data_IF_760506394338
#
_entry.id   IF_760506394338
#
_cell.length_a   1.000
_cell.length_b   1.000
_cell.length_c   1.000
_cell.angle_alpha   90.00
_cell.angle_beta   90.00
_cell.angle_gamma   90.00
#
_symmetry.space_group_name_H-M   'P 1'
#
loop_
_entity.id
_entity.type
_entity.pdbx_description
1 polymer ?
#
# COMPACT_ATOMS: atom_id res chain seq x y z
N UNK A 1 2.88 17.87 7.92
CA UNK A 1 3.14 16.80 6.81
C UNK A 1 2.78 16.48 5.85
N UNK A 2 2.85 16.40 4.33
CA UNK A 2 2.29 16.58 3.62
C UNK A 2 2.27 14.81 3.15
N UNK A 3 0.84 14.30 2.95
CA UNK A 3 0.74 13.05 3.13
C UNK A 3 0.75 12.48 1.72
N UNK A 4 2.44 12.28 1.41
CA UNK A 4 2.45 11.46 0.25
C UNK A 4 2.04 10.03 0.14
N UNK A 5 0.83 9.10 -0.54
CA UNK A 5 0.50 8.03 0.17
C UNK A 5 1.42 7.37 -1.11
N UNK A 6 2.83 6.76 -1.16
CA UNK A 6 3.89 6.54 -2.34
C UNK A 6 4.30 5.40 -2.52
N UNK A 7 3.25 4.62 -2.99
CA UNK A 7 3.86 3.65 -3.57
C UNK A 7 4.72 3.85 -4.27
N UNK A 8 6.25 3.00 -4.56
CA UNK A 8 7.24 3.39 -5.32
C UNK A 8 7.11 3.23 -6.37
N UNK A 9 7.93 4.74 -7.21
CA UNK A 9 8.06 6.16 -7.27
C UNK A 9 7.96 6.69 -8.82
N UNK A 10 8.37 7.77 -8.68
CA UNK A 10 9.08 9.10 -7.90
C UNK A 10 8.78 10.66 -8.51
N UNK A 11 9.48 11.44 -9.27
CA UNK A 11 9.55 12.71 -8.54
C UNK A 11 9.76 13.44 -10.39
N UNK A 12 9.41 14.53 -10.99
CA UNK A 12 8.47 15.60 -10.24
C UNK A 12 8.25 16.71 -11.93
N UNK A 13 7.55 17.81 -11.73
CA UNK A 13 7.92 19.00 -11.08
C UNK A 13 6.67 19.98 -11.58
N UNK A 14 6.43 20.87 -10.68
CA UNK A 14 5.05 22.38 -10.88
C UNK A 14 5.58 23.02 -9.67
N UNK A 15 6.23 24.18 -9.50
CA UNK A 15 6.82 24.92 -8.71
C UNK A 15 6.18 26.33 -8.28
N UNK A 16 5.91 26.84 -6.86
CA UNK A 16 5.59 28.37 -6.33
C UNK A 16 6.60 28.37 -5.24
N UNK A 17 7.58 28.99 -5.78
CA UNK A 17 8.36 30.17 -4.59
C UNK A 17 7.51 30.67 -3.23
N UNK A 18 7.90 30.13 -2.31
CA UNK A 18 7.60 30.81 -0.47
C UNK A 18 8.57 30.71 0.10
N UNK A 19 8.96 31.79 0.62
CA UNK A 19 10.86 31.89 1.05
C UNK A 19 10.00 31.56 2.10
N UNK A 20 10.44 30.74 2.67
CA UNK A 20 10.95 29.84 4.59
C UNK A 20 12.37 30.50 5.23
N UNK A 21 12.09 30.40 6.27
CA UNK A 21 13.58 30.74 7.38
C UNK A 21 14.04 29.91 7.65
N UNK A 22 15.38 29.77 7.22
CA UNK A 22 16.13 28.13 7.18
C UNK A 22 16.16 28.33 9.00
N UNK A 23 15.52 27.29 9.54
CA UNK A 23 15.50 26.98 10.81
C UNK A 23 17.09 25.68 11.00
N UNK A 24 17.85 25.85 12.05
CA UNK A 24 19.11 24.79 12.78
C UNK A 24 18.69 23.56 11.75
N UNK A 25 19.50 23.03 11.33
CA UNK A 25 19.52 21.46 10.66
C UNK A 25 19.24 20.68 12.41
N UNK A 26 18.41 19.62 12.48
CA UNK A 26 18.13 18.63 13.64
C UNK A 26 19.47 17.68 13.79
N UNK A 27 19.43 17.69 15.21
CA UNK A 27 20.64 16.24 15.33
C UNK A 27 20.63 15.24 14.23
N UNK A 28 21.94 14.59 14.75
CA UNK A 28 21.69 13.26 13.50
C UNK A 28 20.84 12.13 14.35
N UNK A 29 20.58 10.97 13.09
CA UNK A 29 19.19 10.48 13.78
C UNK A 29 19.84 9.33 14.57
N UNK A 30 19.38 9.10 15.13
CA UNK A 30 19.78 8.03 16.39
C UNK A 30 18.68 6.88 16.24
N UNK A 31 19.24 5.65 15.88
CA UNK A 31 18.35 4.30 15.74
C UNK A 31 17.72 3.96 16.77
N UNK A 32 17.81 4.49 18.41
CA UNK A 32 17.55 3.72 19.49
C UNK A 32 16.07 3.41 19.41
N UNK A 33 14.99 4.17 18.14
CA UNK A 33 13.80 4.36 19.08
C UNK A 33 12.96 4.18 17.64
N UNK A 34 13.42 3.09 16.69
CA UNK A 34 12.69 2.32 15.64
C UNK A 34 11.72 0.76 16.23
N UNK A 35 10.13 1.19 15.93
CA UNK A 35 9.83 0.30 16.68
C UNK A 35 9.86 -1.72 16.53
N UNK A 36 10.78 -1.69 15.58
CA UNK A 36 11.33 -2.76 15.01
C UNK A 36 12.75 -3.00 15.08
N UNK A 37 13.67 -3.70 15.99
CA UNK A 37 14.53 -4.33 15.75
C UNK A 37 14.96 -5.83 15.66
N UNK A 38 15.95 -6.72 14.41
CA UNK A 38 16.21 -7.57 14.14
C UNK A 38 15.63 -8.98 15.43
N UNK A 39 15.60 -8.66 16.60
CA UNK A 39 14.99 -9.19 17.54
C UNK A 39 13.98 -9.47 18.18
N UNK A 40 13.14 -8.48 17.71
CA UNK A 40 11.25 -8.21 18.16
C UNK A 40 10.59 -9.32 17.83
N UNK A 41 10.11 -9.60 18.84
CA UNK A 41 9.29 -11.23 18.86
C UNK A 41 8.12 -11.33 17.51
N UNK A 42 7.78 -10.24 17.02
CA UNK A 42 7.17 -10.60 15.90
C UNK A 42 7.97 -10.64 14.76
N UNK A 43 9.23 -10.80 14.91
CA UNK A 43 10.16 -10.72 13.63
C UNK A 43 10.52 -12.76 14.07
N UNK A 44 10.11 -13.31 14.50
CA UNK A 44 10.46 -14.88 14.97
C UNK A 44 10.34 -15.58 13.25
N UNK A 45 11.30 -16.53 13.32
CA UNK A 45 11.16 -17.56 12.38
C UNK A 45 10.15 -17.96 12.91
N UNK A 46 9.56 -18.36 12.05
CA UNK A 46 8.27 -19.87 12.05
C UNK A 46 9.19 -21.47 12.33
N UNK A 47 10.10 -21.59 13.08
CA UNK A 47 10.86 -22.96 13.58
C UNK A 47 9.82 -23.99 13.25
N UNK A 48 9.71 -24.32 12.34
CA UNK A 48 9.27 -26.44 12.39
C UNK A 48 7.59 -26.08 12.46
N UNK A 49 7.04 -25.61 11.22
CA UNK A 49 6.19 -26.69 10.57
C UNK A 49 6.64 -27.54 9.99
N UNK A 50 6.59 -28.73 10.50
CA UNK A 50 7.31 -30.59 9.80
C UNK A 50 6.40 -30.69 8.90
N UNK A 51 6.56 -30.87 7.66
CA UNK A 51 5.11 -31.20 6.63
C UNK A 51 5.51 -30.37 5.13
N UNK A 52 6.02 -29.45 5.42
CA UNK A 52 6.65 -28.51 3.79
C UNK A 52 7.84 -29.73 3.19
N UNK A 53 8.07 -30.52 2.86
CA UNK A 53 9.28 -30.97 2.25
C UNK A 53 9.58 -30.16 1.30
N UNK A 54 10.98 -29.65 1.18
CA UNK A 54 11.43 -28.89 0.12
C UNK A 54 11.09 -28.76 -1.00
N UNK A 55 10.59 -28.37 -2.12
CA UNK A 55 10.65 -27.87 -3.33
C UNK A 55 11.91 -28.28 -3.61
N UNK A 56 12.66 -29.05 -4.70
CA UNK A 56 13.75 -29.18 -5.36
C UNK A 56 14.45 -28.49 -5.72
N UNK A 57 15.15 -27.70 -5.66
CA UNK A 57 15.94 -26.62 -5.96
C UNK A 57 17.08 -27.46 -6.71
N UNK A 58 16.39 -27.78 -7.71
CA UNK A 58 17.57 -28.80 -8.67
C UNK A 58 17.44 -28.17 -9.68
N UNK A 59 17.59 -26.79 -9.93
CA UNK A 59 18.22 -25.98 -11.19
C UNK A 59 19.56 -26.83 -11.69
N UNK A 60 19.94 -27.38 -12.42
CA UNK A 60 21.31 -27.91 -12.55
C UNK A 60 21.50 -27.06 -13.73
N UNK A 61 22.23 -25.95 -13.66
CA UNK A 61 23.27 -25.28 -14.22
C UNK A 61 23.52 -26.29 -15.01
N UNK A 62 23.13 -26.73 -16.85
CA UNK A 62 23.73 -27.02 -17.97
C UNK A 62 24.92 -26.17 -18.37
N UNK A 63 26.26 -26.57 -18.05
CA UNK A 63 27.76 -25.62 -18.46
C UNK A 63 28.06 -25.77 -19.88
N UNK A 64 26.90 -26.22 -20.91
CA UNK A 64 27.12 -26.66 -22.43
C UNK A 64 26.21 -26.63 -23.40
N UNK A 65 25.93 -25.56 -23.76
CA UNK A 65 25.83 -25.84 -25.57
C UNK A 65 24.05 -25.72 -26.14
N UNK A 66 23.12 -26.72 -25.46
CA UNK A 66 21.96 -26.90 -25.72
C UNK A 66 21.35 -25.96 -25.82
N UNK A 67 20.91 -25.13 -26.86
CA UNK A 67 19.73 -24.13 -27.42
C UNK A 67 18.90 -24.45 -26.12
N UNK A 68 18.39 -24.02 -25.29
CA UNK A 68 17.06 -23.37 -24.75
C UNK A 68 16.36 -23.22 -26.00
N UNK A 69 14.93 -23.88 -26.05
CA UNK A 69 14.06 -23.57 -26.96
C UNK A 69 13.88 -22.15 -27.03
N UNK A 70 13.63 -21.79 -28.30
CA UNK A 70 13.14 -20.16 -28.54
C UNK A 70 11.23 -19.73 -27.55
N UNK A 71 11.74 -19.17 -26.84
CA UNK A 71 11.06 -18.59 -26.10
C UNK A 71 9.51 -18.64 -26.83
N UNK A 72 8.75 -19.36 -25.99
CA UNK A 72 7.14 -19.44 -26.99
C UNK A 72 6.32 -18.11 -26.82
N UNK A 73 6.89 -17.36 -28.12
CA UNK A 73 6.26 -16.07 -28.16
C UNK A 73 4.40 -15.98 -28.46
N UNK A 74 4.15 -17.28 -28.32
CA UNK A 74 2.82 -16.74 -28.53
C UNK A 74 1.95 -17.14 -26.77
N UNK A 75 3.14 -17.61 -25.42
CA UNK A 75 2.32 -16.77 -24.44
C UNK A 75 1.62 -15.59 -24.57
N UNK A 76 0.77 -15.45 -23.47
CA UNK A 76 0.16 -14.34 -22.74
C UNK A 76 1.18 -13.38 -22.28
N UNK A 77 1.79 -12.04 -22.47
CA UNK A 77 2.44 -11.46 -22.18
C UNK A 77 4.28 -11.23 -23.24
N UNK A 78 4.16 -12.38 -24.50
CA UNK A 78 5.26 -12.23 -24.78
C UNK A 78 5.27 -11.82 -25.97
N UNK A 79 3.39 -11.19 -26.54
CA UNK A 79 3.67 -10.85 -28.21
C UNK A 79 3.99 -9.40 -28.65
N UNK A 80 4.52 -9.69 -29.91
CA UNK A 80 4.93 -8.28 -30.10
C UNK A 80 4.16 -7.07 -30.00
N UNK A 81 3.62 -5.69 -29.28
CA UNK A 81 2.88 -4.69 -28.81
C UNK A 81 2.39 -4.82 -27.75
N UNK A 82 2.14 -6.24 -26.55
CA UNK A 82 1.80 -6.10 -25.08
C UNK A 82 2.17 -4.89 -24.84
N UNK A 83 3.66 -4.57 -24.92
CA UNK A 83 4.28 -3.27 -24.05
C UNK A 83 3.86 -1.71 -24.08
N UNK A 84 3.52 -1.78 -25.83
CA UNK A 84 3.50 -0.88 -26.41
C UNK A 84 2.03 -0.55 -25.68
N UNK A 85 0.84 -1.26 -25.89
CA UNK A 85 -0.46 -1.52 -25.73
C UNK A 85 -0.88 -0.92 -23.92
N UNK A 86 -0.05 -0.95 -23.21
CA UNK A 86 0.19 -0.41 -22.12
C UNK A 86 -0.26 -1.86 -20.84
N UNK A 87 -0.81 -2.41 -21.39
CA UNK A 87 -0.91 -4.23 -20.45
C UNK A 87 -0.47 -5.23 -20.44
N UNK A 88 0.86 -5.35 -19.36
CA UNK A 88 1.44 -6.69 -19.20
C UNK A 88 0.13 -7.25 -18.40
N UNK A 89 -0.50 -8.72 -18.85
CA UNK A 89 -0.99 -9.78 -17.85
C UNK A 89 0.00 -10.00 -17.44
N UNK A 90 0.04 -10.43 -15.84
CA UNK A 90 0.48 -11.11 -14.64
C UNK A 90 0.68 -12.51 -15.40
N UNK A 91 1.60 -13.56 -15.04
CA UNK A 91 1.50 -15.19 -15.45
C UNK A 91 0.45 -15.86 -14.63
N UNK A 92 0.10 -15.34 -13.46
CA UNK A 92 -1.46 -15.47 -12.84
C UNK A 92 -2.71 -15.08 -13.49
N UNK A 93 -2.77 -14.22 -13.66
CA UNK A 93 -3.98 -13.95 -15.07
C UNK A 93 -5.07 -12.90 -13.69
N UNK A 94 -4.21 -12.52 -12.60
CA UNK A 94 -4.87 -11.89 -11.15
C UNK A 94 -3.66 -10.76 -10.64
N UNK A 95 -2.75 -10.44 -10.75
CA UNK A 95 -2.18 -9.61 -10.67
C UNK A 95 -2.67 -8.17 -11.46
N UNK A 96 -2.81 -7.16 -10.31
CA UNK A 96 -2.21 -5.71 -10.64
C UNK A 96 -1.54 -5.92 -11.88
N UNK A 97 -1.60 -5.22 -12.76
CA UNK A 97 -1.14 -4.66 -14.39
C UNK A 97 0.04 -4.66 -14.19
N UNK A 98 1.22 -4.52 -13.32
CA UNK A 98 2.65 -4.53 -13.10
C UNK A 98 2.99 -5.18 -11.41
N UNK A 99 2.81 -6.46 -11.25
CA UNK A 99 3.28 -7.00 -9.90
C UNK A 99 5.09 -7.63 -11.11
N UNK A 100 6.04 -6.85 -10.11
CA UNK A 100 7.31 -7.37 -10.53
C UNK A 100 8.06 -6.06 -11.28
N UNK A 101 7.24 -5.17 -11.46
CA UNK A 101 7.98 -4.20 -11.87
C UNK A 101 9.19 -3.30 -10.90
N UNK A 102 9.84 -3.11 -11.57
CA UNK A 102 11.68 -2.64 -10.97
C UNK A 102 11.39 -1.00 -10.84
N UNK A 103 11.63 -0.87 -9.62
CA UNK A 103 11.32 0.95 -8.65
C UNK A 103 12.44 0.85 -7.98
N UNK A 104 12.70 2.20 -7.19
CA UNK A 104 13.68 2.42 -6.60
C UNK A 104 13.29 3.78 -6.05
N UNK A 105 13.08 3.94 -4.69
CA UNK A 105 13.23 5.24 -3.51
C UNK A 105 14.28 5.51 -3.30
N UNK A 106 14.65 7.21 -3.70
CA UNK A 106 15.52 7.74 -3.02
C UNK A 106 15.03 8.95 -2.36
N UNK A 107 15.58 8.77 -0.75
CA UNK A 107 15.37 10.29 -0.24
C UNK A 107 15.59 11.28 -0.31
N UNK A 108 15.03 12.73 -0.33
CA UNK A 108 14.86 14.12 -0.42
C UNK A 108 15.67 14.93 0.58
N UNK A 109 15.93 16.28 1.15
CA UNK A 109 17.09 16.61 1.37
C UNK A 109 15.59 17.13 2.96
N UNK A 110 14.29 16.78 2.79
CA UNK A 110 13.40 17.24 4.36
C UNK A 110 12.01 16.43 4.35
N UNK A 111 11.83 15.31 2.82
CA UNK A 111 10.54 14.18 3.72
C UNK A 111 11.78 13.09 3.19
N UNK A 112 11.38 12.04 4.09
CA UNK A 112 12.00 10.55 4.01
C UNK A 112 11.41 9.49 5.06
N UNK A 113 10.36 9.61 5.18
CA UNK A 113 9.21 8.52 6.24
C UNK A 113 8.22 8.50 5.23
N UNK A 114 8.37 6.95 5.16
CA UNK A 114 6.74 6.60 3.86
C UNK A 114 5.83 5.40 4.65
N UNK A 115 5.11 5.23 4.30
CA UNK A 115 4.41 4.47 4.62
C UNK A 115 4.27 3.07 3.40
N UNK A 116 5.01 1.97 3.04
CA UNK A 116 4.85 1.15 2.10
C UNK A 116 3.85 0.15 2.19
N UNK A 117 3.18 -0.64 1.51
CA UNK A 117 2.18 -1.59 1.63
C UNK A 117 1.99 -2.38 0.89
N UNK A 118 1.92 -3.91 0.83
CA UNK A 118 2.33 -4.93 0.06
C UNK A 118 1.28 -5.70 -0.02
N UNK A 119 0.25 -6.14 -1.18
CA UNK A 119 -0.79 -6.74 -0.90
C UNK A 119 -0.74 -8.20 -0.45
N UNK A 120 0.51 -8.70 -0.01
CA UNK A 120 0.98 -10.25 0.34
C UNK A 120 1.22 -10.25 1.94
N UNK A 121 0.55 -10.56 2.84
CA UNK A 121 0.94 -10.21 4.18
C UNK A 121 2.22 -11.14 4.81
N UNK A 122 3.27 -11.76 3.50
CA UNK A 122 4.53 -12.50 4.06
C UNK A 122 5.66 -11.93 3.41
N UNK A 123 5.80 -10.67 3.40
CA UNK A 123 6.39 -9.54 2.05
C UNK A 123 7.83 -9.90 2.52
N UNK A 124 8.27 -9.91 3.94
CA UNK A 124 9.69 -10.51 3.84
C UNK A 124 9.99 -12.32 3.91
N UNK A 125 9.54 -13.08 2.91
CA UNK A 125 9.30 -14.26 2.52
C UNK A 125 10.92 -14.33 1.47
N UNK A 126 11.62 -15.40 1.78
CA UNK A 126 12.71 -15.69 0.62
C UNK A 126 11.83 -15.55 -0.50
N UNK A 127 12.44 -14.85 -1.70
CA UNK A 127 12.08 -14.82 -3.16
C UNK A 127 10.81 -13.76 -3.08
N UNK A 128 10.60 -12.88 -2.30
CA UNK A 128 9.72 -11.55 -2.67
C UNK A 128 10.22 -10.07 -2.91
N UNK A 129 11.32 -10.07 -2.29
CA UNK A 129 12.16 -8.92 -3.16
C UNK A 129 13.57 -9.27 -3.58
N UNK A 130 13.60 -8.77 -5.02
CA UNK A 130 15.10 -9.21 -5.89
C UNK A 130 15.79 -7.49 -5.92
N UNK A 131 16.53 -7.82 -5.15
CA UNK A 131 17.92 -6.55 -5.44
C UNK A 131 18.40 -6.61 -6.46
N UNK A 132 18.53 -5.47 -7.47
CA UNK A 132 19.64 -5.59 -8.62
C UNK A 132 21.21 -5.71 -8.44
N UNK A 133 21.74 -5.64 -7.26
CA UNK A 133 23.24 -5.89 -6.84
C UNK A 133 23.00 -7.20 -6.47
N UNK A 134 22.45 -7.38 -5.81
CA UNK A 134 22.18 -8.90 -5.41
C UNK A 134 22.18 -9.89 -7.01
N UNK A 135 21.18 -9.31 -7.62
CA UNK A 135 21.07 -10.51 -8.77
C UNK A 135 22.25 -10.23 -9.51
N UNK A 136 23.24 -9.00 -9.77
CA UNK A 136 24.23 -8.55 -10.66
C UNK A 136 25.27 -9.75 -10.01
N UNK A 137 25.71 -9.72 -8.78
CA UNK A 137 26.63 -10.35 -8.02
C UNK A 137 26.35 -11.62 -7.72
N UNK A 138 25.88 -12.37 -7.94
CA UNK A 138 25.30 -13.94 -8.47
C UNK A 138 25.35 -13.99 -9.65
N UNK A 139 25.66 -13.58 -10.56
CA UNK A 139 25.54 -13.95 -12.56
C UNK A 139 27.06 -13.72 -12.30
N UNK A 140 27.26 -14.90 -13.37
CA UNK A 140 28.50 -14.67 -13.65
C UNK A 140 29.05 -13.75 -14.75
N UNK A 141 30.33 -13.25 -14.30
CA UNK A 141 31.02 -12.27 -15.05
C UNK A 141 30.87 -12.18 -17.00
N UNK A 142 31.04 -13.61 -17.15
CA UNK A 142 31.01 -13.66 -18.82
C UNK A 142 29.44 -13.74 -19.20
N UNK A 143 28.41 -13.91 -18.56
CA UNK A 143 27.46 -13.45 -18.95
C UNK A 143 26.78 -12.42 -18.67
N UNK A 144 27.14 -11.60 -17.50
CA UNK A 144 26.87 -9.83 -17.46
C UNK A 144 27.71 -9.48 -18.54
N UNK A 145 29.10 -9.34 -19.13
CA UNK A 145 29.91 -8.91 -20.58
C UNK A 145 29.00 -9.27 -21.44
N UNK A 146 28.24 -10.37 -21.80
CA UNK A 146 28.17 -10.76 -22.97
C UNK A 146 26.54 -9.69 -23.47
N UNK A 147 25.60 -10.13 -22.14
CA UNK A 147 24.36 -9.60 -22.01
C UNK A 147 25.06 -7.46 -22.03
N UNK A 148 25.56 -7.06 -21.36
CA UNK A 148 25.58 -5.47 -21.90
C UNK A 148 26.80 -5.15 -22.46
N UNK A 149 27.39 -6.08 -23.64
CA UNK A 149 27.85 -5.53 -24.59
C UNK A 149 29.30 -5.02 -24.24
N UNK A 150 29.57 -5.67 -22.70
CA UNK A 150 30.96 -4.83 -22.35
C UNK A 150 32.39 -5.87 -22.17
N UNK A 151 33.62 -5.20 -21.33
CA UNK A 151 34.69 -6.41 -20.66
C UNK A 151 34.13 -6.93 -19.98
N UNK A 152 34.48 -8.00 -19.36
CA UNK A 152 34.33 -8.77 -17.63
C UNK A 152 34.89 -7.96 -17.17
N UNK A 153 35.87 -6.93 -17.16
CA UNK A 153 36.69 -6.09 -15.71
C UNK A 153 36.05 -5.07 -15.65
N UNK A 154 34.39 -4.78 -16.26
CA UNK A 154 33.87 -3.83 -15.63
C UNK A 154 33.17 -4.22 -14.20
N UNK A 155 32.99 -5.70 -14.31
CA UNK A 155 32.37 -6.11 -13.02
C UNK A 155 33.24 -6.16 -11.93
N UNK A 156 34.26 -6.57 -12.12
CA UNK A 156 35.29 -6.74 -11.08
C UNK A 156 35.03 -5.79 -9.72
N UNK A 157 34.16 -4.92 -9.39
CA UNK A 157 34.28 -3.46 -8.83
C UNK A 157 32.56 -3.56 -7.65
N UNK A 158 31.59 -4.47 -8.58
CA UNK A 158 30.86 -4.59 -7.97
C UNK A 158 30.65 -5.14 -6.70
N UNK A 159 29.88 -4.71 -5.16
CA UNK A 159 29.39 -5.36 -3.80
C UNK A 159 29.49 -6.70 -4.05
N UNK A 160 30.21 -7.93 -3.30
CA UNK A 160 29.73 -9.11 -2.95
C UNK A 160 28.62 -9.11 -2.24
N UNK A 161 28.12 -8.17 -1.59
CA UNK A 161 27.12 -8.37 -0.38
C UNK A 161 26.25 -6.99 -1.11
N UNK A 162 24.77 -6.99 -0.85
CA UNK A 162 23.39 -6.25 -1.41
C UNK A 162 23.59 -5.12 -0.48
N UNK A 163 23.39 -4.09 0.13
CA UNK A 163 24.32 -3.05 0.86
C UNK A 163 22.00 -2.78 1.31
N UNK A 164 21.18 -3.11 0.44
CA UNK A 164 20.06 -2.70 0.18
C UNK A 164 19.26 -1.01 0.02
N UNK A 165 20.05 -0.58 1.32
CA UNK A 165 19.59 0.85 1.41
C UNK A 165 21.05 1.53 1.52
N UNK A 166 21.91 2.58 0.63
CA UNK A 166 22.85 3.11 0.84
C UNK A 166 22.20 4.70 0.94
N UNK A 167 23.34 5.39 1.35
CA UNK A 167 23.49 6.31 1.58
C UNK A 167 23.56 7.35 0.30
N UNK A 168 22.98 8.25 0.11
CA UNK A 168 22.93 9.05 -1.17
C UNK A 168 24.07 9.98 -1.28
N UNK A 169 24.34 10.66 -2.64
CA UNK A 169 25.86 11.34 -2.91
C UNK A 169 25.80 12.67 -1.60
N UNK A 170 26.43 12.96 -1.33
CA UNK A 170 27.11 13.99 0.39
C UNK A 170 26.74 15.70 -0.90
N UNK A 171 26.48 15.82 -1.91
CA UNK A 171 25.82 16.68 -3.02
C UNK A 171 24.60 17.07 -2.57
N UNK A 172 23.92 16.40 -2.51
CA UNK A 172 22.47 16.85 -2.45
C UNK A 172 21.57 16.34 -3.68
N UNK A 173 22.53 16.20 -4.59
CA UNK A 173 22.14 16.15 -6.31
C UNK A 173 21.46 15.24 -6.24
N UNK A 174 19.91 15.07 -6.31
CA UNK A 174 18.62 14.21 -7.03
C UNK A 174 18.87 14.92 -8.60
N UNK A 175 19.45 13.76 -9.40
CA UNK A 175 19.98 13.93 -10.83
C UNK A 175 18.36 14.25 -11.58
N UNK A 176 17.83 15.74 -11.36
CA UNK A 176 16.93 16.26 -12.22
C UNK A 176 16.89 16.28 -13.59
N UNK A 177 17.76 15.27 -14.32
CA UNK A 177 17.69 14.68 -15.48
C UNK A 177 16.74 13.60 -16.16
N UNK A 178 15.93 14.10 -16.57
CA UNK A 178 14.82 13.44 -17.36
C UNK A 178 15.35 12.32 -17.95
N UNK A 179 15.16 11.28 -17.63
CA UNK A 179 15.17 9.69 -18.60
C UNK A 179 15.11 10.01 -19.85
N UNK A 180 15.44 10.34 -20.88
CA UNK A 180 14.90 10.21 -22.30
C UNK A 180 15.16 8.96 -22.60
N UNK A 181 13.75 8.49 -23.15
CA UNK A 181 13.02 7.34 -23.30
C UNK A 181 12.69 7.04 -24.81
N UNK A 182 12.53 5.85 -25.59
CA UNK A 182 12.33 5.64 -26.95
C UNK A 182 10.74 5.54 -27.04
N UNK A 183 10.29 5.21 -25.56
CA UNK A 183 8.81 4.66 -25.49
C UNK A 183 8.32 5.80 -24.88
N UNK A 184 8.60 6.98 -24.67
CA UNK A 184 8.16 8.27 -23.73
C UNK A 184 7.62 7.81 -22.54
N UNK A 185 6.92 8.14 -21.87
CA UNK A 185 6.78 8.51 -20.33
C UNK A 185 4.98 8.65 -19.98
N UNK A 186 5.57 7.90 -19.09
CA UNK A 186 3.88 7.06 -18.48
C UNK A 186 2.97 8.55 -17.47
N UNK A 187 1.83 8.70 -18.21
CA UNK A 187 1.41 10.08 -17.75
C UNK A 187 -0.28 10.11 -17.34
N UNK A 188 -0.97 10.27 -16.95
CA UNK A 188 -2.20 10.42 -16.76
C UNK A 188 -2.87 9.64 -15.88
N UNK A 189 -3.78 7.93 -16.69
CA UNK A 189 -3.66 6.79 -15.99
C UNK A 189 -3.36 5.79 -15.91
N UNK A 190 -2.48 6.35 -16.63
CA UNK A 190 -0.26 5.19 -16.90
C UNK A 190 0.61 5.82 -15.74
N UNK A 191 0.35 6.49 -15.19
CA UNK A 191 1.22 7.15 -14.05
C UNK A 191 1.51 6.23 -13.01
N UNK A 192 2.49 5.80 -11.97
CA UNK A 192 2.56 5.20 -10.89
C UNK A 192 2.44 5.99 -9.84
N UNK A 193 2.35 7.32 -9.78
CA UNK A 193 1.93 8.08 -9.16
C UNK A 193 0.88 9.00 -9.53
N UNK A 194 -0.02 9.16 -7.79
CA UNK A 194 -1.13 9.90 -7.88
C UNK A 194 -0.95 11.04 -6.33
N UNK A 195 -1.01 12.09 -6.77
CA UNK A 195 -1.04 13.16 -5.69
C UNK A 195 -1.72 13.07 -4.94
N UNK A 196 -2.26 12.67 -3.50
CA UNK A 196 -2.71 13.24 -2.27
C UNK A 196 -4.00 14.50 -2.36
N UNK A 197 -3.17 15.66 -2.48
CA UNK A 197 -3.53 17.12 -3.20
C UNK A 197 -4.49 16.90 -4.43
N UNK A 198 -4.05 16.16 -5.41
CA UNK A 198 -5.32 16.04 -6.54
C UNK A 198 -6.53 15.39 -6.14
N UNK A 199 -6.93 14.67 -5.04
CA UNK A 199 -7.90 14.13 -4.85
C UNK A 199 -8.48 14.83 -4.09
N UNK A 200 -10.09 15.51 -4.09
CA UNK A 200 -10.69 16.39 -3.23
C UNK A 200 -11.12 15.51 -2.01
N UNK A 201 -10.92 15.94 -1.16
CA UNK A 201 -11.86 15.43 0.29
C UNK A 201 -13.49 15.76 0.16
N UNK A 202 -14.10 14.44 0.23
CA UNK A 202 -15.72 14.54 0.34
C UNK A 202 -15.63 14.59 1.68
N UNK A 203 -17.01 15.59 2.08
CA UNK A 203 -17.37 15.76 3.11
C UNK A 203 -18.05 15.19 3.44
N UNK A 204 -18.59 13.83 4.41
CA UNK A 204 -19.24 13.26 5.21
C UNK A 204 -20.99 13.28 5.16
N UNK A 205 -21.71 13.00 4.75
CA UNK A 205 -23.21 13.48 5.04
C UNK A 205 -23.77 13.47 6.43
N UNK A 206 -22.73 12.80 7.52
CA UNK A 206 -23.07 13.00 8.74
C UNK A 206 -22.54 14.26 9.55
N UNK A 207 -21.38 14.81 9.01
CA UNK A 207 -20.85 16.23 9.37
C UNK A 207 -19.88 16.22 9.92
N UNK A 208 -19.03 14.81 10.63
CA UNK A 208 -18.24 14.37 11.17
C UNK A 208 -16.67 14.59 11.30
N UNK A 209 -16.78 14.34 9.14
CA UNK A 209 -15.66 14.51 8.71
C UNK A 209 -15.25 14.67 7.11
N UNK A 210 -14.38 14.25 7.04
CA UNK A 210 -14.14 13.80 5.10
C UNK A 210 -13.40 12.69 5.01
N UNK A 211 -13.68 12.21 3.93
CA UNK A 211 -12.68 10.93 3.12
C UNK A 211 -12.16 11.68 1.84
N UNK A 212 -11.09 10.85 1.64
CA UNK A 212 -10.22 10.96 0.04
C UNK A 212 -10.47 9.16 -0.37
N UNK A 213 -10.62 9.07 -1.13
CA UNK A 213 -10.40 7.50 -2.10
C UNK A 213 -9.79 7.61 -3.35
N UNK A 214 -8.65 6.58 -2.90
CA UNK A 214 -7.83 6.42 -3.43
C UNK A 214 -7.39 4.82 -4.62
N UNK A 215 -8.78 4.55 -5.33
CA UNK A 215 -8.96 3.21 -5.69
C UNK A 215 -8.82 3.42 -7.42
N UNK A 216 -9.34 1.79 -7.92
CA UNK A 216 -9.00 1.69 -9.56
C UNK A 216 -9.77 2.56 -10.37
N UNK A 217 -10.76 3.56 -9.56
CA UNK A 217 -11.78 5.00 -10.24
C UNK A 217 -11.12 6.09 -10.71
N UNK A 218 -10.09 6.19 -9.42
CA UNK A 218 -9.13 7.51 -9.37
C UNK A 218 -7.29 7.70 -9.89
N UNK A 219 -7.17 6.46 -9.62
CA UNK A 219 -5.84 5.93 -9.61
C UNK A 219 -5.66 4.79 -10.53
N UNK A 220 -6.40 4.67 -12.05
CA UNK A 220 -6.43 3.34 -12.96
C UNK A 220 -5.32 2.24 -12.56
N UNK A 221 -4.70 2.67 -12.26
CA UNK A 221 -3.76 1.38 -12.37
C UNK A 221 -3.20 0.65 -10.93
N UNK A 222 -3.98 1.07 -9.97
CA UNK A 222 -4.10 0.20 -8.58
C UNK A 222 -5.41 -0.58 -8.41
N UNK A 223 -5.23 -1.31 -9.03
CA UNK A 223 -6.27 -2.65 -9.03
C UNK A 223 -6.11 -3.42 -7.53
N UNK A 224 -4.70 -4.20 -7.35
CA UNK A 224 -4.99 -4.72 -6.37
C UNK A 224 -4.89 -4.26 -4.69
N UNK A 225 -4.56 -3.27 -4.62
CA UNK A 225 -4.76 -1.87 -3.67
C UNK A 225 -5.74 -0.79 -3.49
N UNK A 226 -6.68 -1.12 -2.95
CA UNK A 226 -7.83 0.33 -2.72
C UNK A 226 -7.23 1.18 -1.29
N UNK A 227 -7.56 2.22 -1.24
CA UNK A 227 -7.42 2.91 0.41
C UNK A 227 -8.41 4.07 0.17
N UNK A 228 -8.37 4.68 1.80
CA UNK A 228 -9.24 6.04 1.87
C UNK A 228 -8.75 6.31 2.88
N UNK A 229 -8.47 8.03 2.68
CA UNK A 229 -7.13 8.64 3.98
C UNK A 229 -8.85 9.33 4.78
N UNK A 230 -8.95 9.36 6.21
CA UNK A 230 -10.22 9.28 6.35
C UNK A 230 -9.62 9.91 7.50
N UNK A 231 -10.22 11.51 7.57
CA UNK A 231 -10.45 12.24 9.10
C UNK A 231 -11.48 12.82 9.33
N UNK A 232 -11.84 12.77 11.15
CA UNK A 232 -12.93 13.18 11.90
C UNK A 232 -12.40 13.49 12.89
N UNK A 233 -13.46 14.40 13.30
CA UNK A 233 -13.45 15.62 13.63
C UNK A 233 -13.34 15.07 15.01
N UNK A 234 -13.14 16.01 16.54
CA UNK A 234 -13.54 15.99 17.51
C UNK A 234 -14.41 15.01 17.89
N UNK A 235 -14.92 13.82 19.17
CA UNK A 235 -15.92 12.79 19.11
C UNK A 235 -16.49 12.50 18.14
N UNK A 236 -16.27 12.65 16.94
CA UNK A 236 -17.26 12.42 15.70
C UNK A 236 -16.71 11.10 15.68
N UNK A 237 -17.65 10.06 14.78
CA UNK A 237 -17.86 8.62 14.76
C UNK A 237 -17.95 8.10 13.11
N UNK A 238 -16.81 7.16 12.89
CA UNK A 238 -17.08 6.60 11.41
C UNK A 238 -18.33 5.60 11.50
N UNK A 239 -19.44 5.61 10.87
CA UNK A 239 -20.53 4.62 11.53
C UNK A 239 -20.60 3.28 11.68
N UNK A 240 -21.33 2.60 12.65
CA UNK A 240 -21.08 1.44 12.27
C UNK A 240 -21.63 0.68 10.84
N UNK A 241 -20.72 -0.25 10.40
CA UNK A 241 -20.14 -0.72 9.42
C UNK A 241 -19.80 -1.99 8.81
N UNK A 242 -19.35 -2.33 7.19
CA UNK A 242 -18.64 -3.71 7.21
C UNK A 242 -17.90 -3.50 5.60
N UNK A 243 -16.87 -3.78 5.25
CA UNK A 243 -16.31 -3.99 3.89
C UNK A 243 -17.14 -5.42 3.12
N UNK A 244 -17.38 -5.31 2.14
CA UNK A 244 -18.07 -6.90 1.96
C UNK A 244 -17.10 -7.70 0.57
N UNK A 245 -16.05 -6.20 0.59
CA UNK A 245 -15.34 -7.05 -1.18
C UNK A 245 -13.47 -8.09 -0.21
N UNK A 246 -13.45 -7.03 0.80
CA UNK A 246 -11.91 -7.00 1.75
C UNK A 246 -11.73 -7.24 3.06
N UNK A 247 -10.48 -7.88 3.51
CA UNK A 247 -10.12 -7.70 4.88
C UNK A 247 -9.81 -6.08 4.88
N UNK A 248 -9.65 -5.02 6.34
CA UNK A 248 -9.50 -3.71 5.81
C UNK A 248 -8.49 -3.76 7.13
N UNK A 249 -7.04 -3.20 6.57
CA UNK A 249 -6.11 -2.79 6.99
C UNK A 249 -5.74 -1.51 7.59
N UNK A 250 -5.78 -0.78 8.47
CA UNK A 250 -5.51 0.56 9.05
C UNK A 250 -4.12 1.39 9.64
N UNK A 251 -3.39 2.29 8.84
CA UNK A 251 -2.35 2.94 9.97
C UNK A 251 -3.12 4.27 10.59
N UNK A 252 -3.09 4.21 11.87
CA UNK A 252 -3.61 6.07 12.30
C UNK A 252 -2.63 6.58 12.28
N UNK A 253 -2.80 7.65 11.36
CA UNK A 253 -1.51 8.73 10.87
C UNK A 253 -1.33 9.62 12.49
N UNK A 254 -2.66 9.99 13.10
CA UNK A 254 -2.78 11.12 13.97
C UNK A 254 -3.91 10.75 14.73
N UNK A 255 -3.97 11.23 15.99
CA UNK A 255 -5.25 11.61 17.17
C UNK A 255 -5.47 10.32 18.15
N UNK A 256 -6.04 10.60 18.65
CA UNK A 256 -6.62 8.96 19.41
C UNK A 256 -7.92 8.50 18.80
N UNK A 257 -7.92 6.85 18.70
CA UNK A 257 -9.38 6.17 17.57
C UNK A 257 -9.74 4.90 19.31
N UNK A 258 -10.91 4.90 19.23
CA UNK A 258 -11.51 3.40 19.95
C UNK A 258 -12.25 3.12 18.66
N UNK A 259 -11.40 1.51 18.55
CA UNK A 259 -12.73 0.54 17.68
C UNK A 259 -13.26 -0.63 18.41
N UNK A 260 -14.88 -1.06 18.32
CA UNK A 260 -14.64 -2.04 18.26
C UNK A 260 -15.20 -2.68 17.01
N UNK A 261 -14.37 -4.46 17.06
CA UNK A 261 -14.80 -5.65 15.75
C UNK A 261 -16.15 -6.49 16.71
N UNK A 262 -16.40 -6.78 15.89
CA UNK A 262 -17.86 -8.13 16.10
C UNK A 262 -17.14 -9.12 14.74
N UNK A 263 -17.46 -10.19 15.06
CA UNK A 263 -16.76 -10.70 14.04
C UNK A 263 -17.99 -12.66 14.06
N UNK A 264 -19.58 -11.95 14.66
CA UNK A 264 -20.08 -13.35 14.91
C UNK A 264 -20.50 -13.65 15.91
N UNK A 265 -21.36 -14.85 15.81
CA UNK A 265 -21.66 -15.46 17.65
C UNK A 265 -21.14 -14.81 18.49
N UNK A 266 -21.46 -13.37 19.21
CA UNK A 266 -20.82 -13.24 20.59
C UNK A 266 -19.57 -12.51 20.57
N UNK A 267 -18.67 -12.90 19.52
CA UNK A 267 -17.63 -12.45 19.55
C UNK A 267 -17.24 -10.98 18.71
N UNK A 268 -16.93 -9.99 20.21
CA UNK A 268 -16.57 -8.52 19.86
C UNK A 268 -15.37 -8.39 21.13
N UNK A 269 -14.63 -7.42 20.46
CA UNK A 269 -13.62 -6.36 20.68
C UNK A 269 -13.59 -5.03 20.98
N UNK A 270 -12.65 -4.75 21.94
CA UNK A 270 -12.61 -2.86 21.84
C UNK A 270 -10.73 -2.83 22.16
N UNK A 271 -10.18 -1.98 21.29
CA UNK A 271 -9.10 -1.20 21.54
C UNK A 271 -9.54 -0.13 21.17
N UNK A 272 -7.97 0.60 21.81
CA UNK A 272 -7.80 1.81 22.03
C UNK A 272 -6.69 1.72 21.20
N UNK A 273 -6.64 3.08 20.20
CA UNK A 273 -5.67 3.11 18.93
C UNK A 273 -4.78 4.90 19.41
N UNK A 274 -3.58 5.22 19.12
CA UNK A 274 -2.68 6.01 18.85
C UNK A 274 -1.97 6.34 17.44
N UNK A 275 -1.52 7.54 16.91
CA UNK A 275 -1.02 7.98 15.88
C UNK A 275 0.28 6.90 15.79
N UNK A 276 0.68 5.83 14.95
CA UNK A 276 1.21 4.95 14.18
C UNK A 276 1.08 3.59 14.83
N UNK A 277 -0.12 3.47 15.04
CA UNK A 277 -0.59 2.52 15.23
C UNK A 277 -1.38 1.35 14.19
N UNK A 278 -1.42 0.15 13.96
CA UNK A 278 -2.38 -0.63 13.32
C UNK A 278 -3.50 -1.37 13.41
N UNK A 279 -4.38 -1.57 12.52
CA UNK A 279 -4.92 -2.55 13.39
C UNK A 279 -5.97 -3.41 11.65
N UNK A 280 -6.32 -4.73 11.91
CA UNK A 280 -6.83 -5.45 11.03
C UNK A 280 -8.20 -5.62 11.74
N UNK A 281 -9.31 -4.93 10.21
CA UNK A 281 -10.76 -5.53 10.44
C UNK A 281 -11.12 -6.78 9.71
N UNK A 282 -11.23 -8.30 9.83
CA UNK A 282 -11.50 -8.94 9.10
C UNK A 282 -12.34 -8.99 7.96
N UNK A 283 -12.89 -9.59 7.19
CA UNK A 283 -13.56 -9.72 5.74
C UNK A 283 -14.95 -9.66 6.67
N UNK A 284 -16.00 -8.99 6.08
CA UNK A 284 -17.43 -8.89 6.75
C UNK A 284 -17.70 -8.64 7.87
N UNK A 285 -16.54 -8.06 8.73
CA UNK A 285 -16.36 -7.83 10.37
C UNK A 285 -17.01 -6.44 10.37
N UNK A 286 -18.54 -6.58 11.07
CA UNK A 286 -18.76 -5.47 11.56
C UNK A 286 -18.28 -4.42 12.57
N UNK A 287 -17.83 -3.37 12.45
CA UNK A 287 -16.96 -2.45 13.17
C UNK A 287 -17.52 -1.00 13.36
N UNK A 288 -16.57 -0.06 14.05
CA UNK A 288 -17.01 1.72 14.22
C UNK A 288 -15.46 1.84 14.87
N UNK A 289 -15.60 3.26 14.13
CA UNK A 289 -14.42 3.98 14.71
C UNK A 289 -14.99 5.19 15.57
N UNK A 290 -14.44 5.89 16.63
CA UNK A 290 -14.98 7.12 17.28
C UNK A 290 -13.45 7.82 17.32
N UNK A 291 -13.37 8.99 17.46
CA UNK A 291 -12.46 9.62 17.90
C UNK A 291 -12.81 10.22 19.53
N UNK A 292 -11.55 9.63 19.63
CA UNK A 292 -11.70 9.82 21.54
C UNK A 292 -11.10 11.28 22.57
N UNK A 293 -10.98 12.09 21.43
CA UNK A 293 -10.34 13.08 21.15
C UNK A 293 -11.43 14.73 21.88
N UNK A 294 -11.57 15.36 22.36
CA UNK A 294 -11.99 16.55 22.77
C UNK A 294 -11.53 17.57 22.19
N UNK A 295 -10.30 17.82 21.02
CA UNK A 295 -9.93 18.85 20.23
C UNK A 295 -8.80 18.79 19.31
N UNK A 296 -8.37 17.49 18.94
CA UNK A 296 -7.62 17.20 17.91
C UNK A 296 -8.11 15.92 17.31
N UNK A 297 -7.98 16.35 15.57
CA UNK A 297 -8.81 15.81 14.54
C UNK A 297 -8.14 14.70 14.45
N UNK A 298 -8.54 12.73 14.71
CA UNK A 298 -8.13 12.06 14.26
C UNK A 298 -8.32 11.46 12.79
N UNK A 299 -6.57 11.00 12.30
CA UNK A 299 -6.78 10.72 10.58
C UNK A 299 -5.71 9.56 10.58
N UNK A 300 -6.49 8.63 9.81
CA UNK A 300 -5.89 7.19 9.04
C UNK A 300 -6.06 7.23 7.61
N UNK A 301 -5.47 5.69 7.30
CA UNK A 301 -5.55 5.28 6.35
C UNK A 301 -6.18 4.08 6.22
N UNK A 302 -7.22 4.03 5.93
CA UNK A 302 -7.97 2.43 5.20
C UNK A 302 -7.31 1.93 4.24
N UNK A 303 -6.81 0.76 3.83
CA UNK A 303 -6.41 -0.31 2.65
C UNK A 303 -6.80 -1.42 2.80
N UNK A 304 -7.25 -1.83 1.39
CA UNK A 304 -7.89 -2.50 1.24
C UNK A 304 -7.29 -3.56 0.46
N UNK A 305 -7.12 -5.12 -0.15
CA UNK A 305 -7.51 -5.84 -1.22
C UNK A 305 -8.19 -6.14 -2.19
N UNK A 306 -8.47 -4.94 -3.09
CA UNK A 306 -9.10 -4.74 -4.00
C UNK A 306 -9.39 -3.98 -4.91
N UNK A 307 -9.94 -3.70 -5.76
CA UNK A 307 -9.81 -3.00 -6.61
C UNK A 307 -10.80 -1.33 -6.63
N UNK A 308 -11.39 -1.30 -5.42
CA UNK A 308 -12.49 -0.92 -4.81
C UNK A 308 -12.05 -0.30 -3.56
N UNK A 309 -12.69 0.72 -3.02
CA UNK A 309 -13.46 1.05 -1.54
C UNK A 309 -14.81 0.50 -1.75
N UNK A 310 -15.62 -0.10 -1.30
CA UNK A 310 -16.67 -0.13 -0.81
C UNK A 310 -17.15 -0.92 0.78
N UNK A 311 -18.41 0.17 1.11
CA UNK A 311 -18.84 -0.18 2.43
C UNK A 311 -20.53 -0.30 2.45
N UNK A 312 -20.64 -1.07 3.57
CA UNK A 312 -22.16 -0.99 3.97
C UNK A 312 -22.21 -0.11 5.14
N UNK A 313 -23.43 0.18 4.95
CA UNK A 313 -23.74 0.80 6.71
C UNK A 313 -24.62 0.15 7.25
N UNK A 314 -24.91 0.18 8.65
CA UNK A 314 -25.80 -0.75 9.31
C UNK A 314 -26.92 0.35 9.66
N UNK A 315 -27.04 1.49 9.46
CA UNK A 315 -27.82 2.81 9.17
C UNK A 315 -28.64 2.21 8.23
N UNK A 316 -27.94 2.59 6.90
CA UNK A 316 -28.72 2.22 5.95
C UNK A 316 -29.61 1.37 5.66
N UNK A 317 -28.87 0.11 5.56
CA UNK A 317 -29.26 -1.12 5.43
C UNK A 317 -30.34 -1.35 6.76
N UNK A 318 -30.63 -1.03 7.61
CA UNK A 318 -31.95 -1.15 8.78
C UNK A 318 -32.84 0.32 8.18
N UNK A 319 -32.70 1.10 7.59
CA UNK A 319 -33.80 2.13 7.22
C UNK A 319 -34.00 2.02 6.08
N UNK A 320 -33.54 0.82 5.04
CA UNK A 320 -34.13 0.08 3.58
C UNK A 320 -34.90 -0.80 3.60
N UNK A 321 -34.74 -1.69 4.80
CA UNK A 321 -35.61 -2.92 5.27
C UNK A 321 -37.14 -2.75 5.82
N UNK A 322 -37.59 -3.06 5.16
CA UNK A 322 -39.31 -3.17 6.03
C UNK A 322 -39.23 -3.04 7.09
N UNK A 323 -39.70 -2.02 7.89
CA UNK A 323 -39.82 -1.31 9.30
C UNK A 323 -40.21 -2.39 10.32
N UNK A 324 -41.20 -3.14 9.95
CA UNK A 324 -42.01 -4.02 11.20
C UNK A 324 -41.02 -5.44 10.97
N UNK A 325 -39.85 -5.83 10.23
CA UNK A 325 -38.90 -7.28 10.46
C UNK A 325 -38.10 -6.17 11.48
N UNK A 326 -37.39 -5.16 11.38
CA UNK A 326 -36.28 -4.48 11.90
C UNK A 326 -37.08 -4.50 13.36
N UNK A 327 -38.25 -3.97 13.60
CA UNK A 327 -38.81 -3.38 14.61
C UNK A 327 -38.97 -5.04 15.71
N UNK A 328 -39.24 -6.24 14.67
CA UNK A 328 -39.31 -7.40 15.18
C UNK A 328 -37.88 -8.10 15.70
N UNK A 329 -36.83 -7.59 14.81
CA UNK A 329 -35.43 -8.39 15.35
C UNK A 329 -34.98 -7.76 16.36
N UNK A 330 -34.88 -5.99 16.60
CA UNK A 330 -34.21 -5.00 17.16
C UNK A 330 -35.32 -4.93 18.65
N UNK A 331 -36.05 -5.08 18.94
CA UNK A 331 -36.73 -5.20 19.81
C UNK A 331 -37.44 -3.80 20.10
N UNK A 332 -37.56 -2.80 18.87
CA UNK A 332 -37.46 -0.96 18.88
C UNK A 332 -38.48 -0.94 18.44
N UNK A 333 -39.68 0.23 18.70
CA UNK A 333 -40.69 0.61 17.56
C UNK A 333 -40.69 0.99 16.45
N UNK A 334 -41.69 0.44 16.04
CA UNK A 334 -41.66 0.69 14.09
C UNK A 334 -41.43 2.19 13.63
N UNK A 335 -41.80 3.33 14.77
CA UNK A 335 -41.51 4.48 14.86
C UNK A 335 -40.19 5.18 15.01
N UNK A 336 -39.54 4.23 15.82
CA UNK A 336 -37.98 4.83 15.95
C UNK A 336 -36.99 3.59 14.63
N UNK A 337 -37.73 2.76 14.15
CA UNK A 337 -37.17 2.87 12.78
C UNK A 337 -37.28 3.23 11.60
N UNK A 338 -38.33 4.00 11.36
CA UNK A 338 -38.69 4.95 10.73
C UNK A 338 -38.50 6.26 10.89
N UNK A 339 -37.12 6.60 11.89
CA UNK A 339 -36.34 7.75 12.48
C UNK A 339 -34.68 7.14 11.48
N UNK A 340 -34.22 6.56 11.36
CA UNK A 340 -33.36 5.48 10.70
C UNK A 340 -32.43 5.93 9.23
N UNK A 341 -32.02 6.92 9.10
CA UNK A 341 -31.47 7.74 7.86
C UNK A 341 -30.89 6.46 6.54
N UNK A 342 -31.90 6.75 5.97
CA UNK A 342 -31.88 6.30 4.38
C UNK A 342 -30.64 6.04 3.91
N UNK A 343 -30.01 7.80 3.78
CA UNK A 343 -28.87 7.89 3.38
C UNK A 343 -27.57 7.31 4.24
N UNK A 344 -26.56 7.26 3.84
CA UNK A 344 -25.41 6.40 4.37
C UNK A 344 -24.74 8.22 4.49
N UNK A 345 -24.26 8.15 5.92
CA UNK A 345 -23.76 8.82 7.07
C UNK A 345 -21.69 9.18 6.73
N UNK A 346 -21.79 8.07 6.63
CA UNK A 346 -20.17 7.79 6.55
C UNK A 346 -19.28 7.99 7.95
N UNK A 347 -19.42 9.62 8.55
CA UNK A 347 -18.96 9.96 9.43
C UNK A 347 -19.72 11.00 10.31
N UNK A 348 -20.32 10.73 11.23
CA UNK A 348 -21.26 11.12 12.30
C UNK A 348 -20.38 12.32 13.24
N UNK A 349 -20.83 13.43 13.01
CA UNK A 349 -21.01 14.55 14.21
C UNK A 349 -21.38 14.44 15.86
#
# INVERSE_FOLDING_TARGET
>A
MKISVLLASALALGGVEAAAKRRSPPKQFQEKHLPSKRTSKHLRPYADIAGITKRQTDWQYQPDGEALGAPDTKQAGYAEGAFAEGQPESSNGRGAPFSGAAHAVQGLADENEFLLVFDEANYDAPGTTFNVDDWIAHTPKNILAKNFGVNESLFDTIPATSPYIVAGNANGTVSGEGIDSPFGKLEGNSSYVIHHGDVEPITAPGGGGTIQIFDSRTFPISTTIAASVVTIKPGGLRELHWHPTAEEWVYFVQGQARASVFTGNAAARTFDFSARDTAVFPDNSGHYVINTSNNTDLVWIEIFKADRVADISLTQWLALTPAPAVSQVLNISVDAVRLLKKEKQLIIA
#
